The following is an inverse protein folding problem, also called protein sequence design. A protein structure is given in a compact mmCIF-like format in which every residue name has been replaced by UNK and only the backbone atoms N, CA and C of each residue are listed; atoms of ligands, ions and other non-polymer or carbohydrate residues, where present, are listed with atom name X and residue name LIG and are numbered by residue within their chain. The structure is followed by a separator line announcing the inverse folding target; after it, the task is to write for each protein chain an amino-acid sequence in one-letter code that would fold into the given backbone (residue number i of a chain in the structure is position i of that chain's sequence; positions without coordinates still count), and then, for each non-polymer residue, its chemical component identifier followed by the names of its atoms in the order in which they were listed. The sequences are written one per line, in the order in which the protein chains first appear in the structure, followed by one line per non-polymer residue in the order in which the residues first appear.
data_IF_752223713603
#
_entry.id   IF_752223713603
#
_cell.length_a   1.000
_cell.length_b   1.000
_cell.length_c   1.000
_cell.angle_alpha   90.00
_cell.angle_beta   90.00
_cell.angle_gamma   90.00
#
_symmetry.space_group_name_H-M   'P 1'
#
loop_
_entity.id
_entity.type
_entity.pdbx_description
1 polymer ?
#
# COMPACT_ATOMS: atom_id res chain seq x y z
N UNK A 1 -0.62 6.47 -30.95
CA UNK A 1 -0.35 5.14 -30.05
C UNK A 1 -0.69 5.02 -28.54
N UNK A 2 -0.39 6.32 -27.89
CA UNK A 2 -0.22 6.79 -26.17
C UNK A 2 -1.73 7.22 -26.06
N UNK A 3 -2.02 7.67 -26.35
CA UNK A 3 -4.13 8.51 -26.15
C UNK A 3 -4.63 6.82 -26.21
N UNK A 4 -4.46 5.93 -27.30
CA UNK A 4 -5.51 4.66 -27.04
C UNK A 4 -4.64 3.68 -25.89
N UNK A 5 -4.17 3.75 -25.55
CA UNK A 5 -3.56 2.75 -24.61
C UNK A 5 -4.17 3.29 -23.07
N UNK A 6 -3.95 4.76 -22.81
CA UNK A 6 -4.57 5.58 -21.89
C UNK A 6 -5.83 5.53 -21.62
N UNK A 7 -7.02 5.49 -23.07
CA UNK A 7 -7.85 5.14 -22.93
C UNK A 7 -8.33 3.67 -22.45
N UNK A 8 -7.80 2.67 -23.06
CA UNK A 8 -7.28 1.40 -22.34
C UNK A 8 -7.57 1.29 -20.88
N UNK A 9 -6.30 1.81 -20.39
CA UNK A 9 -6.23 1.70 -18.79
C UNK A 9 -7.47 2.22 -17.83
N UNK A 10 -7.66 3.74 -18.86
CA UNK A 10 -8.57 4.20 -17.52
C UNK A 10 -9.67 3.78 -17.94
N UNK A 11 -10.22 2.81 -18.97
CA UNK A 11 -11.47 1.85 -19.03
C UNK A 11 -11.22 1.15 -18.07
N UNK A 12 -10.40 0.12 -17.97
CA UNK A 12 -9.72 -1.08 -16.86
C UNK A 12 -10.07 -0.54 -15.77
N UNK A 13 -9.54 0.95 -15.00
CA UNK A 13 -9.78 1.23 -13.67
C UNK A 13 -11.30 1.03 -13.36
N UNK A 14 -11.81 2.05 -14.69
CA UNK A 14 -13.24 1.91 -14.43
C UNK A 14 -14.04 1.10 -13.96
N UNK A 15 -14.19 -0.14 -15.01
CA UNK A 15 -14.44 -1.28 -14.61
C UNK A 15 -14.19 -2.11 -13.26
N UNK A 16 -12.79 -1.85 -12.82
CA UNK A 16 -12.38 -2.34 -11.45
C UNK A 16 -13.15 -1.67 -10.28
N UNK A 17 -13.34 -0.27 -10.61
CA UNK A 17 -13.48 0.49 -9.40
C UNK A 17 -15.02 0.50 -9.55
N UNK A 18 -15.95 -0.40 -10.50
CA UNK A 18 -17.49 -0.22 -10.55
C UNK A 18 -17.67 -1.72 -9.64
N UNK A 19 -16.63 -2.41 -10.27
CA UNK A 19 -17.03 -4.50 -9.17
C UNK A 19 -16.52 -3.50 -7.74
N UNK A 20 -15.67 -3.00 -7.37
CA UNK A 20 -15.42 -2.81 -6.07
C UNK A 20 -16.65 -2.06 -5.52
N UNK A 21 -16.91 -1.05 -6.17
CA UNK A 21 -18.40 -0.43 -5.57
C UNK A 21 -19.02 -1.21 -5.07
N UNK A 22 -19.59 -2.19 -6.08
CA UNK A 22 -20.62 -3.31 -5.78
C UNK A 22 -20.02 -4.23 -4.56
N UNK A 23 -18.69 -4.63 -4.50
CA UNK A 23 -18.05 -5.27 -3.41
C UNK A 23 -18.21 -4.49 -2.01
N UNK A 24 -18.14 -3.27 -2.07
CA UNK A 24 -18.10 -2.51 -1.03
C UNK A 24 -19.52 -2.25 -0.47
N UNK A 25 -19.99 -2.19 -1.47
CA UNK A 25 -21.72 -1.85 -1.18
C UNK A 25 -22.12 -3.03 0.00
N UNK A 26 -21.76 -4.39 -0.32
CA UNK A 26 -22.61 -5.90 0.05
C UNK A 26 -21.66 -6.34 0.74
N UNK A 27 -20.57 -5.56 1.23
CA UNK A 27 -19.37 -6.11 2.14
C UNK A 27 -19.89 -5.92 3.58
N UNK A 28 -20.02 -7.35 4.11
CA UNK A 28 -20.22 -7.42 5.83
C UNK A 28 -19.04 -5.89 6.33
N UNK A 29 -19.53 -5.29 7.75
CA UNK A 29 -18.35 -4.83 7.83
C UNK A 29 -17.97 -5.21 9.21
N UNK A 30 -16.88 -5.88 9.54
CA UNK A 30 -16.31 -5.92 11.29
C UNK A 30 -16.91 -5.52 12.40
N UNK A 31 -17.86 -5.90 13.33
CA UNK A 31 -18.36 -5.16 14.05
C UNK A 31 -17.31 -5.13 15.49
N UNK A 32 -18.19 -4.10 16.65
CA UNK A 32 -16.69 -3.82 17.68
C UNK A 32 -15.92 -3.02 17.24
N UNK A 33 -16.04 -2.35 16.14
CA UNK A 33 -15.09 -0.92 15.67
C UNK A 33 -15.39 0.15 15.76
N UNK A 34 -14.70 1.14 16.03
CA UNK A 34 -15.21 2.60 16.01
C UNK A 34 -14.47 2.98 14.83
N UNK A 35 -15.37 4.42 14.14
CA UNK A 35 -14.60 4.64 12.93
C UNK A 35 -14.87 6.35 13.21
N UNK A 36 -13.87 7.06 13.05
CA UNK A 36 -13.21 8.17 12.72
C UNK A 36 -13.13 8.41 11.27
N UNK A 37 -14.22 9.12 10.29
CA UNK A 37 -14.04 8.90 8.98
C UNK A 37 -13.76 10.25 8.11
N UNK A 38 -12.66 10.37 7.60
CA UNK A 38 -12.78 12.08 6.86
C UNK A 38 -11.60 12.89 7.56
N UNK A 39 -11.46 12.09 7.75
CA UNK A 39 -10.19 13.06 9.09
C UNK A 39 -9.48 13.68 8.26
N UNK A 40 -9.11 15.56 7.95
CA UNK A 40 -8.11 16.02 6.63
C UNK A 40 -7.03 15.80 7.41
N UNK A 41 -6.18 15.40 6.78
CA UNK A 41 -4.53 15.33 7.57
C UNK A 41 -4.05 16.99 6.40
N UNK A 42 -4.42 17.09 5.30
CA UNK A 42 -3.92 18.82 5.04
C UNK A 42 -5.21 20.23 5.31
N UNK A 43 -4.81 20.68 5.08
CA UNK A 43 -5.88 21.96 5.49
C UNK A 43 -6.71 22.56 4.06
N UNK A 44 -6.32 22.03 3.20
CA UNK A 44 -6.51 22.39 1.73
C UNK A 44 -7.37 22.08 1.06
N UNK A 45 -8.95 21.48 1.74
CA UNK A 45 -10.00 20.98 1.50
C UNK A 45 -10.05 20.03 0.02
N UNK A 46 -8.52 19.14 -0.38
CA UNK A 46 -8.67 18.07 -1.08
C UNK A 46 -9.26 16.98 -0.46
N UNK A 47 -10.53 16.50 -0.91
CA UNK A 47 -10.96 14.81 -0.23
C UNK A 47 -9.95 13.70 -0.58
N UNK A 48 -9.17 14.07 -1.39
CA UNK A 48 -7.72 12.95 -1.31
C UNK A 48 -6.93 12.84 -0.50
N UNK A 49 -6.89 14.08 0.63
CA UNK A 49 -6.00 14.56 1.86
C UNK A 49 -6.66 14.30 2.80
N UNK A 50 -7.69 13.19 3.20
CA UNK A 50 -8.64 12.57 4.46
C UNK A 50 -8.10 11.00 4.76
N UNK A 51 -7.70 10.95 5.88
CA UNK A 51 -7.67 9.40 6.50
C UNK A 51 -9.16 9.10 7.32
N UNK A 52 -8.81 7.74 7.54
CA UNK A 52 -10.03 6.90 8.87
C UNK A 52 -9.05 6.51 9.78
N UNK A 53 -9.67 6.83 11.32
CA UNK A 53 -9.56 5.93 11.80
C UNK A 53 -10.02 5.10 12.31
N UNK A 54 -9.60 4.08 12.79
CA UNK A 54 -10.23 2.27 13.10
C UNK A 54 -9.83 2.53 14.48
N UNK A 55 -10.51 1.65 15.65
CA UNK A 55 -10.15 1.00 17.02
C UNK A 55 -11.07 0.21 17.59
N UNK A 56 -10.70 -0.69 18.28
CA UNK A 56 -11.83 -1.34 18.96
C UNK A 56 -12.66 -0.56 19.93
N UNK A 57 -13.88 -1.02 19.27
CA UNK A 57 -15.07 0.00 20.28
C UNK A 57 -14.19 -0.59 22.26
N UNK A 58 -14.69 0.80 22.92
CA UNK A 58 -14.94 0.60 24.69
C UNK A 58 -13.39 0.62 24.60
N UNK A 59 -11.94 0.29 23.88
CA UNK A 59 -10.94 0.02 24.53
C UNK A 59 -10.22 1.42 24.43
N UNK A 60 -9.75 1.50 25.97
CA UNK A 60 -9.04 2.79 26.51
C UNK A 60 -7.63 2.91 26.37
N UNK A 61 -6.82 3.65 26.38
CA UNK A 61 -5.34 3.40 26.10
C UNK A 61 -4.45 3.26 24.84
N UNK A 62 -3.14 3.14 24.77
CA UNK A 62 -2.80 3.55 23.22
C UNK A 62 -2.89 1.92 22.78
N UNK A 63 -2.75 2.00 21.70
CA UNK A 63 -2.66 0.46 20.91
C UNK A 63 -1.49 0.38 19.41
N UNK A 64 -1.15 -0.89 19.67
CA UNK A 64 -0.38 -0.81 18.12
C UNK A 64 -1.22 -0.54 17.15
N UNK A 65 0.12 0.38 16.25
CA UNK A 65 -0.13 0.91 15.58
C UNK A 65 -0.14 0.30 13.99
N UNK A 66 -1.31 0.41 13.31
CA UNK A 66 -1.40 0.04 11.44
C UNK A 66 -1.52 1.00 10.91
N UNK A 67 -0.64 1.74 9.78
CA UNK A 67 -0.98 2.16 8.51
C UNK A 67 -1.23 1.82 7.61
N UNK A 68 -2.17 1.62 6.63
CA UNK A 68 -2.75 0.82 5.80
C UNK A 68 -2.73 2.15 4.55
N UNK A 69 -1.98 1.62 3.41
CA UNK A 69 -2.07 2.02 2.12
C UNK A 69 -2.94 1.70 0.88
N UNK A 70 -3.85 1.97 0.61
CA UNK A 70 -4.50 1.28 -0.33
C UNK A 70 -3.99 1.31 -1.73
N UNK A 71 -4.33 0.48 -2.63
CA UNK A 71 -3.64 -0.28 -3.85
C UNK A 71 -4.30 0.69 -4.77
N UNK A 72 -4.64 0.17 -6.02
CA UNK A 72 -5.49 0.53 -7.16
C UNK A 72 -5.19 0.94 -8.19
N UNK A 73 -3.77 0.60 -7.99
CA UNK A 73 -2.43 0.86 -9.46
C UNK A 73 -2.19 2.00 -9.40
N UNK A 74 -2.33 2.76 -8.45
CA UNK A 74 -2.07 4.22 -8.32
C UNK A 74 -3.31 5.43 -8.91
N UNK A 75 -3.64 4.98 -9.46
CA UNK A 75 -5.00 5.41 -10.53
C UNK A 75 -6.54 5.83 -9.67
N UNK A 76 -6.42 4.87 -9.03
CA UNK A 76 -8.21 4.76 -8.44
C UNK A 76 -7.99 4.58 -7.19
N UNK A 77 -9.43 4.42 -6.06
CA UNK A 77 -9.09 4.16 -4.39
C UNK A 77 -9.26 5.55 -4.12
N UNK A 78 -9.64 4.78 -2.77
CA UNK A 78 -9.56 6.00 -1.39
C UNK A 78 -9.53 5.33 -0.16
N UNK A 79 -9.26 6.00 0.90
CA UNK A 79 -9.07 5.38 2.04
C UNK A 79 -10.40 4.39 3.02
N UNK A 80 -11.96 4.41 1.73
CA UNK A 80 -13.07 3.21 2.18
C UNK A 80 -12.36 2.40 1.09
N UNK A 81 -11.62 2.27 0.32
CA UNK A 81 -11.51 0.63 -0.75
C UNK A 81 -11.05 -0.36 0.94
N UNK A 82 -9.87 -0.54 1.59
CA UNK A 82 -9.77 -0.99 2.73
C UNK A 82 -10.56 -1.14 3.87
N UNK A 83 -11.30 -0.32 4.24
CA UNK A 83 -12.32 -0.04 5.14
C UNK A 83 -12.50 -1.74 6.12
N UNK A 84 -13.00 -2.46 5.60
CA UNK A 84 -13.27 -3.75 6.03
C UNK A 84 -12.19 -3.96 6.25
N UNK A 85 -11.06 -4.39 5.53
CA UNK A 85 -10.09 -4.92 6.27
C UNK A 85 -9.28 -4.20 7.37
N UNK A 86 -9.43 -2.89 7.23
CA UNK A 86 -8.91 -2.09 8.08
C UNK A 86 -10.08 -2.37 9.26
N UNK A 87 -11.39 -2.33 9.47
CA UNK A 87 -12.10 -2.81 10.89
C UNK A 87 -11.66 -3.91 11.54
N UNK A 88 -11.31 -5.11 10.28
CA UNK A 88 -11.08 -6.58 10.62
C UNK A 88 -9.78 -6.53 11.61
N UNK A 89 -8.83 -5.75 11.13
CA UNK A 89 -7.47 -5.37 12.05
C UNK A 89 -7.96 -4.60 13.23
N UNK A 90 -8.21 -3.52 13.36
CA UNK A 90 -8.70 -2.86 14.74
C UNK A 90 -9.77 -4.13 15.64
N UNK A 91 -10.24 -4.55 15.21
CA UNK A 91 -11.09 -5.67 15.86
C UNK A 91 -10.37 -6.57 16.19
N UNK A 92 -8.89 -6.76 15.97
CA UNK A 92 -8.02 -7.55 17.06
C UNK A 92 -7.02 -7.35 17.66
N UNK A 93 -7.56 -5.94 18.13
CA UNK A 93 -7.03 -5.06 19.16
C UNK A 93 -6.19 -4.14 18.22
N UNK A 94 -6.20 -3.80 17.46
CA UNK A 94 -4.88 -2.21 17.08
C UNK A 94 -5.69 -1.30 16.94
N UNK A 95 -4.91 -0.20 16.94
CA UNK A 95 -5.24 1.02 16.31
C UNK A 95 -4.97 1.32 14.59
N UNK A 96 -5.95 1.13 13.56
CA UNK A 96 -5.80 1.78 12.35
C UNK A 96 -5.65 2.58 11.91
N UNK A 97 -4.99 3.33 10.72
CA UNK A 97 -5.49 4.52 10.06
C UNK A 97 -5.31 3.77 8.34
N UNK A 98 -6.50 3.95 7.91
CA UNK A 98 -6.57 4.13 6.28
C UNK A 98 -6.30 5.55 6.09
N UNK A 99 -5.43 5.79 4.97
CA UNK A 99 -5.50 6.73 4.34
C UNK A 99 -5.67 7.03 2.94
N UNK A 100 -6.25 8.23 1.76
CA UNK A 100 -6.37 8.59 0.84
C UNK A 100 -5.11 9.32 0.41
N UNK A 101 -4.73 8.99 -0.99
CA UNK A 101 -3.42 9.99 -1.63
C UNK A 101 -4.19 10.45 -3.24
N UNK A 102 -3.72 11.39 -3.71
CA UNK A 102 -4.41 12.12 -4.69
C UNK A 102 -3.46 10.65 -5.61
N UNK A 103 -4.46 10.78 -6.53
CA UNK A 103 -4.30 9.57 -7.74
C UNK A 103 -3.42 10.05 -9.06
N UNK A 104 -2.96 9.47 -10.00
CA UNK A 104 -2.08 9.49 -11.72
C UNK A 104 -3.46 9.77 -12.07
N UNK A 105 -3.57 10.86 -13.12
CA UNK A 105 -2.72 11.77 -13.50
C UNK A 105 -2.74 13.34 -12.86
N UNK A 106 -3.39 13.24 -11.75
CA UNK A 106 -3.92 14.59 -11.24
C UNK A 106 -2.54 14.79 -10.43
N UNK A 107 -1.17 13.82 -9.68
CA UNK A 107 -0.15 13.79 -9.83
C UNK A 107 0.60 12.60 -9.96
N UNK A 108 2.16 13.11 -9.97
CA UNK A 108 2.95 12.12 -10.26
C UNK A 108 3.53 10.59 -8.94
N UNK A 109 4.35 9.91 -8.92
CA UNK A 109 4.91 9.34 -7.85
C UNK A 109 5.20 10.23 -6.85
N UNK A 110 5.66 10.98 -6.92
CA UNK A 110 6.40 12.54 -5.79
C UNK A 110 5.62 13.18 -5.13
N UNK A 111 4.24 13.42 -5.95
CA UNK A 111 2.87 13.90 -5.36
C UNK A 111 2.32 12.75 -4.10
N UNK A 112 2.43 11.59 -5.15
CA UNK A 112 1.57 10.36 -4.18
C UNK A 112 2.20 9.98 -2.65
N UNK A 113 4.32 10.19 -3.01
CA UNK A 113 4.75 9.77 -1.66
C UNK A 113 4.78 11.34 -0.71
N UNK A 114 4.38 12.30 -1.24
CA UNK A 114 3.96 13.64 -0.16
C UNK A 114 2.82 13.41 0.37
N UNK A 115 1.85 13.16 -0.17
CA UNK A 115 0.63 12.61 0.04
C UNK A 115 0.77 11.24 1.28
N UNK A 116 1.37 10.51 1.40
CA UNK A 116 1.89 9.33 2.61
C UNK A 116 2.56 9.79 3.58
N UNK A 117 3.51 10.86 3.21
CA UNK A 117 4.30 11.47 4.63
C UNK A 117 3.28 12.75 5.08
N UNK A 118 2.53 12.84 4.28
CA UNK A 118 1.64 14.65 5.16
C UNK A 118 0.77 13.74 5.69
N UNK A 119 -0.02 12.68 5.53
CA UNK A 119 -0.88 11.57 6.57
C UNK A 119 -0.13 10.81 7.31
N UNK A 120 1.25 10.48 7.79
CA UNK A 120 2.10 10.22 8.58
C UNK A 120 2.45 11.28 9.47
N UNK A 121 2.65 11.88 9.52
CA UNK A 121 2.90 13.89 9.77
C UNK A 121 1.78 13.93 10.77
N UNK A 122 0.62 14.04 10.03
CA UNK A 122 -0.34 13.99 10.96
C UNK A 122 -0.85 12.94 11.94
N UNK A 123 -0.36 11.96 12.17
CA UNK A 123 -0.54 10.44 12.87
C UNK A 123 0.90 10.91 13.93
N UNK A 124 1.85 11.97 13.98
CA UNK A 124 2.88 12.11 14.65
C UNK A 124 1.91 13.64 15.24
N UNK A 125 1.35 14.15 14.65
CA UNK A 125 0.68 15.29 15.44
C UNK A 125 -0.66 15.17 16.31
N UNK A 126 -1.15 14.05 15.89
CA UNK A 126 -2.47 14.03 16.59
C UNK A 126 -2.41 12.49 17.44
N UNK A 127 -1.76 11.65 17.02
CA UNK A 127 -2.21 10.01 16.84
C UNK A 127 -2.41 9.66 18.43
N UNK A 128 -1.78 10.15 19.23
CA UNK A 128 -1.74 9.99 20.72
C UNK A 128 -3.06 10.36 21.09
N UNK A 129 -4.04 11.64 20.71
CA UNK A 129 -5.34 12.01 20.82
C UNK A 129 -6.44 10.72 20.63
N UNK A 130 -5.84 10.16 19.52
CA UNK A 130 -6.52 8.75 18.99
C UNK A 130 -6.24 7.76 19.03
N UNK A 131 -5.01 7.61 20.27
CA UNK A 131 -4.95 6.26 20.97
C UNK A 131 -3.90 5.45 20.26
N UNK A 132 -3.35 5.96 19.45
CA UNK A 132 -1.94 5.40 18.70
C UNK A 132 -0.41 5.16 19.95
N UNK A 133 -0.57 3.79 19.70
CA UNK A 133 1.01 3.58 19.98
C UNK A 133 2.12 4.19 18.83
N UNK A 134 3.11 5.21 19.02
CA UNK A 134 3.72 5.40 17.84
C UNK A 134 5.06 4.90 18.57
N UNK A 135 4.96 3.81 19.17
CA UNK A 135 6.61 3.18 19.45
C UNK A 135 6.45 2.11 19.23
N UNK A 136 5.14 1.43 18.26
CA UNK A 136 4.85 0.16 17.70
C UNK A 136 4.06 0.39 16.37
N UNK A 137 4.94 0.50 15.48
CA UNK A 137 3.92 1.10 14.18
C UNK A 137 4.23 -0.15 12.74
N UNK A 138 3.14 -0.49 12.40
CA UNK A 138 3.57 -1.62 11.09
C UNK A 138 2.89 -0.57 10.16
N UNK A 139 3.76 -0.35 9.47
CA UNK A 139 3.25 -0.09 7.98
C UNK A 139 3.18 -1.24 6.74
N UNK A 140 1.88 -0.84 6.10
CA UNK A 140 1.27 -2.44 5.73
C UNK A 140 0.45 -1.24 4.31
N UNK A 141 0.75 -2.27 3.19
CA UNK A 141 0.06 -1.90 1.70
C UNK A 141 -0.42 -3.02 0.63
N UNK A 142 -1.28 -2.56 -0.27
CA UNK A 142 -1.75 -3.76 -1.08
C UNK A 142 -1.38 -3.23 -2.67
N UNK A 143 -1.00 -3.95 -2.98
CA UNK A 143 -0.37 -3.94 -4.49
C UNK A 143 -0.07 -2.51 -5.19
N UNK A 144 -0.58 -1.47 -5.40
CA UNK A 144 -0.11 -0.07 -5.58
C UNK A 144 0.32 0.53 -4.21
N UNK A 145 -0.33 0.13 -3.46
CA UNK A 145 0.18 0.63 -1.96
C UNK A 145 0.56 -0.17 -1.54
N UNK A 146 1.40 -1.54 -1.91
CA UNK A 146 2.38 -2.06 -0.95
C UNK A 146 3.43 -1.51 -1.90
N UNK A 147 3.46 -0.99 -2.83
CA UNK A 147 4.98 -0.03 -3.75
C UNK A 147 4.86 0.94 -2.61
N UNK A 148 3.85 1.86 -2.62
CA UNK A 148 4.24 3.05 -1.72
C UNK A 148 4.63 2.64 -0.26
N UNK A 149 4.36 1.57 0.16
CA UNK A 149 4.80 0.98 1.76
C UNK A 149 6.09 0.85 1.83
N UNK A 150 6.70 0.27 0.66
CA UNK A 150 8.12 -0.48 0.78
C UNK A 150 8.90 0.94 0.03
N UNK A 151 8.47 2.19 -0.57
CA UNK A 151 9.03 2.83 -1.02
C UNK A 151 8.96 4.11 0.10
N UNK A 152 7.94 4.13 0.93
CA UNK A 152 7.97 4.82 2.22
C UNK A 152 9.02 4.85 3.17
N UNK A 153 8.97 3.31 3.68
CA UNK A 153 10.36 2.41 4.50
C UNK A 153 11.26 2.83 3.77
N UNK A 154 11.99 2.79 2.57
CA UNK A 154 13.19 3.18 2.04
C UNK A 154 13.65 4.35 2.13
N UNK A 155 12.62 5.25 1.97
CA UNK A 155 12.59 6.94 1.51
C UNK A 155 12.73 7.27 3.64
N UNK A 156 12.14 6.45 4.46
CA UNK A 156 12.46 7.00 5.82
C UNK A 156 13.55 6.80 6.05
N UNK A 157 14.76 6.07 6.07
CA UNK A 157 16.15 6.04 6.26
C UNK A 157 16.86 6.21 5.04
N UNK A 158 16.90 7.18 4.15
CA UNK A 158 17.38 7.88 3.25
C UNK A 158 17.68 9.03 3.33
N UNK A 159 18.57 9.87 3.58
CA UNK A 159 18.63 11.56 3.32
C UNK A 159 18.31 11.77 1.75
N UNK A 160 19.44 10.86 0.91
CA UNK A 160 19.29 11.52 -0.34
C UNK A 160 17.89 11.07 -0.76
N UNK A 161 17.24 9.93 -0.92
CA UNK A 161 15.84 10.21 -1.18
C UNK A 161 14.60 10.63 -0.48
N UNK A 162 14.77 11.46 0.60
CA UNK A 162 13.98 12.43 1.31
C UNK A 162 14.12 13.67 0.40
N UNK A 163 15.36 13.91 0.47
CA UNK A 163 15.97 15.12 -0.89
C UNK A 163 15.08 14.73 -2.08
N UNK A 164 15.38 13.38 -2.75
CA UNK A 164 14.93 13.57 -4.38
C UNK A 164 13.15 13.59 -4.16
N UNK A 165 12.71 13.18 -3.45
CA UNK A 165 11.01 13.22 -2.74
C UNK A 165 10.63 14.74 -2.43
N UNK A 166 11.27 15.09 -1.82
CA UNK A 166 10.79 15.95 -1.33
C UNK A 166 9.59 16.02 0.22
N UNK A 167 10.51 15.64 1.08
CA UNK A 167 9.77 14.44 2.29
C UNK A 167 10.53 15.27 3.50
N UNK A 168 10.29 15.30 4.51
CA UNK A 168 10.99 15.33 5.70
C UNK A 168 10.78 13.60 6.51
N UNK A 169 12.16 13.49 7.11
CA UNK A 169 11.36 11.82 7.76
C UNK A 169 10.76 12.19 9.00
N UNK A 170 10.10 10.75 9.59
CA UNK A 170 8.94 10.64 10.25
C UNK A 170 10.28 10.93 11.52
N UNK A 171 9.74 10.91 13.12
CA UNK A 171 10.18 11.30 14.51
C UNK A 171 10.48 9.53 14.61
N UNK A 172 9.14 8.78 14.31
CA UNK A 172 8.88 7.24 14.65
C UNK A 172 9.24 6.40 13.74
N UNK A 173 10.12 5.80 13.90
CA UNK A 173 10.46 4.54 12.86
C UNK A 173 9.65 3.29 13.00
N UNK A 174 9.15 2.77 11.61
CA UNK A 174 8.39 1.81 11.52
C UNK A 174 9.18 0.26 12.42
N UNK A 175 8.51 -0.23 12.93
CA UNK A 175 8.77 -1.32 13.69
C UNK A 175 8.59 -3.10 12.71
N UNK A 176 8.03 -2.82 11.69
CA UNK A 176 7.62 -3.91 10.86
C UNK A 176 6.93 -2.96 9.71
N UNK A 177 7.35 -3.71 8.44
CA UNK A 177 6.47 -3.41 6.92
C UNK A 177 6.27 -5.09 6.36
N UNK A 178 4.28 -4.95 5.84
CA UNK A 178 3.84 -5.96 5.39
C UNK A 178 3.70 -5.05 4.04
N UNK A 179 4.55 -6.10 2.87
CA UNK A 179 3.91 -5.64 1.60
C UNK A 179 3.01 -6.98 0.76
N UNK A 180 1.94 -6.46 0.88
CA UNK A 180 0.89 -7.34 0.22
C UNK A 180 0.70 -7.56 -1.45
N UNK A 181 0.96 -8.46 -1.78
CA UNK A 181 1.13 -8.59 -3.31
C UNK A 181 1.32 -7.01 -4.07
N UNK A 182 2.27 -6.66 -3.35
CA UNK A 182 3.19 -5.53 -3.85
C UNK A 182 3.62 -5.64 -5.31
N UNK A 183 3.48 -3.89 -5.93
CA UNK A 183 4.28 -3.90 -7.13
C UNK A 183 5.70 -3.49 -6.86
N UNK A 184 6.81 -4.45 -6.88
CA UNK A 184 7.95 -4.13 -6.54
C UNK A 184 8.69 -3.73 -7.25
N UNK A 185 8.78 -3.69 -8.97
CA UNK A 185 9.11 -3.15 -10.22
C UNK A 185 8.46 -2.70 -10.93
N UNK A 186 8.28 -1.03 -10.53
CA UNK A 186 7.47 -0.26 -11.36
C UNK A 186 7.78 -0.46 -12.97
N UNK A 187 9.08 -0.88 -13.18
CA UNK A 187 9.54 -0.40 -14.56
C UNK A 187 8.74 -1.56 -15.41
N UNK A 188 8.52 -2.73 -14.86
CA UNK A 188 8.29 -3.93 -15.44
C UNK A 188 6.86 -4.13 -15.39
N UNK A 189 6.03 -3.02 -14.38
CA UNK A 189 5.09 -3.50 -13.52
C UNK A 189 3.91 -4.85 -14.57
N UNK A 190 3.43 -4.93 -15.92
CA UNK A 190 3.02 -5.94 -16.28
C UNK A 190 3.49 -7.21 -16.46
N UNK A 191 5.11 -7.46 -16.57
CA UNK A 191 5.70 -8.47 -16.87
C UNK A 191 5.00 -8.87 -18.11
N UNK A 192 4.33 -8.31 -18.97
CA UNK A 192 4.01 -8.81 -20.61
C UNK A 192 4.58 -8.57 -21.46
N UNK A 193 5.65 -9.41 -22.20
CA UNK A 193 6.50 -9.38 -22.88
C UNK A 193 5.86 -9.10 -24.32
N UNK A 194 4.97 -8.91 -24.88
CA UNK A 194 4.02 -8.73 -25.72
C UNK A 194 3.83 -7.13 -26.07
N UNK A 195 3.90 -7.00 -27.19
CA UNK A 195 4.14 -5.26 -28.12
C UNK A 195 2.95 -4.39 -27.30
N UNK A 196 1.70 -4.70 -26.73
CA UNK A 196 0.73 -4.26 -25.80
C UNK A 196 1.49 -4.14 -24.64
N UNK A 197 1.60 -5.13 -23.68
CA UNK A 197 1.93 -4.98 -22.74
C UNK A 197 3.39 -4.00 -22.13
N UNK A 198 4.55 -3.55 -23.14
CA UNK A 198 5.42 -2.92 -23.28
C UNK A 198 4.87 -1.30 -23.60
N UNK A 199 3.54 -1.54 -23.82
CA UNK A 199 2.95 0.07 -24.42
C UNK A 199 2.23 0.25 -22.97
N UNK A 200 1.80 -0.76 -22.11
CA UNK A 200 1.21 -0.33 -21.04
C UNK A 200 2.36 0.03 -20.09
N UNK A 201 3.06 -0.85 -19.98
CA UNK A 201 4.18 -0.23 -19.09
C UNK A 201 5.31 1.14 -19.57
N UNK A 202 4.57 1.59 -20.48
CA UNK A 202 5.42 2.48 -20.90
C UNK A 202 4.27 3.81 -20.56
N UNK A 203 3.31 3.60 -20.70
CA UNK A 203 2.91 4.99 -20.06
C UNK A 203 2.16 4.54 -19.16
N UNK A 204 2.22 3.44 -18.37
CA UNK A 204 2.36 3.87 -16.34
C UNK A 204 4.03 4.73 -16.12
N UNK A 205 5.29 4.31 -16.93
CA UNK A 205 6.62 4.95 -16.51
C UNK A 205 5.83 6.82 -17.02
N UNK A 206 5.25 6.95 -17.88
CA UNK A 206 4.52 8.27 -18.45
C UNK A 206 3.88 8.94 -17.04
N UNK A 207 2.83 8.30 -16.56
CA UNK A 207 1.87 8.69 -15.33
C UNK A 207 3.10 8.77 -14.18
N UNK A 208 3.93 7.69 -13.78
CA UNK A 208 4.69 8.04 -12.35
C UNK A 208 5.68 8.93 -12.88
N UNK A 209 6.82 9.21 -14.09
CA UNK A 209 7.75 10.36 -13.92
C UNK A 209 7.75 11.44 -14.55
N UNK A 210 6.43 11.41 -15.39
CA UNK A 210 6.11 12.60 -16.75
C UNK A 210 6.55 12.36 -17.85
N UNK A 211 6.13 12.71 -18.32
CA UNK A 211 6.15 12.44 -20.20
C UNK A 211 7.38 12.41 -20.50
N UNK A 212 8.70 13.19 -20.17
CA UNK A 212 10.17 12.67 -20.14
C UNK A 212 10.23 11.75 -19.40
N UNK A 213 10.30 10.77 -18.82
CA UNK A 213 10.08 9.79 -17.37
C UNK A 213 11.89 9.13 -17.52
N UNK A 214 12.08 9.26 -18.73
CA UNK A 214 13.99 8.81 -18.75
C UNK A 214 14.39 9.61 -18.33
N UNK A 215 13.90 11.26 -17.92
CA UNK A 215 15.16 12.10 -18.00
C UNK A 215 14.55 12.88 -16.11
N UNK A 216 13.84 11.75 -15.66
CA UNK A 216 12.77 12.12 -14.23
C UNK A 216 13.96 11.81 -13.35
N UNK A 217 14.13 12.49 -12.21
CA UNK A 217 15.37 11.82 -11.47
C UNK A 217 14.96 10.93 -10.53
N UNK A 218 13.30 10.57 -10.09
CA UNK A 218 12.79 9.56 -9.71
C UNK A 218 12.68 8.43 -10.51
N UNK A 219 13.52 8.48 -12.07
CA UNK A 219 13.52 7.46 -12.96
C UNK A 219 14.78 6.30 -12.25
N UNK A 220 14.93 5.35 -11.61
CA UNK A 220 15.82 4.46 -10.98
C UNK A 220 15.94 4.76 -9.49
N UNK A 221 14.82 5.49 -8.67
CA UNK A 221 14.81 5.24 -7.82
C UNK A 221 13.68 5.46 -7.05
N UNK A 222 12.54 4.73 -7.77
CA UNK A 222 11.12 4.05 -7.33
C UNK A 222 10.77 2.59 -7.02
N UNK A 223 11.66 1.39 -7.43
CA UNK A 223 11.45 0.20 -7.58
C UNK A 223 12.60 -0.22 -6.05
N UNK A 224 11.93 -1.11 -5.06
CA UNK A 224 12.24 -1.41 -4.36
C UNK A 224 14.05 -2.43 -3.86
N UNK A 225 13.93 -3.01 -5.29
CA UNK A 225 15.34 -3.50 -5.69
C UNK A 225 16.57 -1.75 -5.78
N UNK A 226 15.89 -0.56 -6.12
CA UNK A 226 17.26 0.52 -6.42
C UNK A 226 16.94 1.16 -5.33
N UNK A 227 15.88 1.35 -4.32
CA UNK A 227 15.63 1.82 -2.89
C UNK A 227 16.57 1.80 -2.10
N UNK A 228 16.49 0.06 -1.54
CA UNK A 228 16.85 -0.49 -0.76
C UNK A 228 17.87 -0.38 -0.01
N UNK A 229 18.93 -1.05 -1.24
CA UNK A 229 20.11 -1.47 -0.93
C UNK A 229 21.08 -0.27 0.21
N UNK A 230 21.59 -1.27 0.73
CA UNK A 230 22.36 -0.41 2.52
C UNK A 230 21.37 0.75 3.04
N UNK A 231 20.45 0.47 3.05
CA UNK A 231 19.35 0.83 4.07
C UNK A 231 19.35 -0.34 5.34
N UNK A 232 19.08 0.39 6.28
CA UNK A 232 19.00 -0.47 7.75
C UNK A 232 17.10 -0.60 7.60
N UNK A 233 16.09 -1.23 7.15
CA UNK A 233 15.04 -1.53 6.61
C UNK A 233 14.88 -2.33 8.62
N UNK A 234 13.11 -1.86 8.50
CA UNK A 234 12.51 -2.89 9.61
C UNK A 234 12.77 -4.59 8.78
N UNK A 235 12.14 -5.32 10.00
CA UNK A 235 11.50 -6.50 9.18
C UNK A 235 10.25 -6.70 8.53
N UNK A 236 10.31 -7.29 7.24
CA UNK A 236 9.77 -7.39 6.07
C UNK A 236 8.94 -8.50 6.07
N UNK A 237 7.63 -8.51 5.90
CA UNK A 237 6.92 -9.37 5.71
C UNK A 237 6.33 -9.46 3.93
N UNK A 238 6.25 -10.65 3.56
CA UNK A 238 5.57 -10.78 2.02
C UNK A 238 4.80 -11.53 2.37
N UNK A 239 3.32 -10.97 2.01
CA UNK A 239 1.74 -11.42 1.57
C UNK A 239 1.90 -11.70 -0.43
N UNK A 240 1.79 -12.96 -0.68
CA UNK A 240 1.55 -13.22 -1.95
C UNK A 240 1.03 -14.64 -2.28
N UNK A 241 -0.23 -14.77 -3.71
CA UNK A 241 -0.54 -16.06 -3.84
C UNK A 241 -0.41 -16.20 -5.37
N UNK A 242 -0.06 -17.42 -5.54
CA UNK A 242 0.52 -18.20 -6.79
C UNK A 242 -1.04 -17.86 -7.92
N UNK A 243 -2.27 -17.81 -7.79
CA UNK A 243 -3.16 -17.07 -8.43
C UNK A 243 -3.80 -15.83 -8.87
N UNK A 244 -2.74 -14.91 -8.54
CA UNK A 244 -2.60 -14.03 -9.04
C UNK A 244 -1.62 -13.19 -10.13
N UNK A 245 -2.45 -12.99 -10.89
CA UNK A 245 -1.82 -12.36 -12.22
C UNK A 245 -1.15 -11.81 -12.13
N UNK A 246 -0.49 -10.98 -11.29
CA UNK A 246 0.80 -10.22 -10.36
C UNK A 246 1.91 -10.57 -10.34
N UNK A 247 1.78 -12.08 -9.25
CA UNK A 247 2.29 -13.29 -8.69
C UNK A 247 3.91 -12.97 -9.05
N UNK A 248 4.47 -12.53 -10.49
CA UNK A 248 5.87 -11.79 -10.54
C UNK A 248 6.36 -11.23 -9.80
N UNK A 249 5.52 -10.05 -9.54
CA UNK A 249 5.96 -9.09 -8.89
C UNK A 249 6.67 -9.53 -7.16
N UNK A 250 5.69 -10.17 -6.62
CA UNK A 250 5.73 -10.91 -5.34
C UNK A 250 6.89 -11.96 -5.68
N UNK A 251 7.02 -12.96 -6.51
CA UNK A 251 7.80 -13.73 -6.59
C UNK A 251 9.19 -13.25 -7.03
N UNK A 252 9.37 -12.35 -7.53
CA UNK A 252 10.51 -11.20 -7.60
C UNK A 252 11.45 -10.83 -6.56
N UNK A 253 10.29 -10.04 -5.25
CA UNK A 253 10.14 -9.25 -4.25
C UNK A 253 10.95 -10.44 -3.02
N UNK A 254 10.44 -11.72 -3.41
CA UNK A 254 10.96 -13.05 -2.05
C UNK A 254 12.45 -13.46 -2.85
N UNK A 255 12.93 -13.49 -4.08
CA UNK A 255 13.92 -13.97 -4.49
C UNK A 255 15.40 -12.90 -3.80
N UNK A 256 14.41 -11.21 -4.19
CA UNK A 256 15.49 -10.29 -3.98
C UNK A 256 15.56 -10.51 -2.08
N UNK A 257 15.01 -10.82 -1.65
CA UNK A 257 15.13 -10.79 -0.29
C UNK A 257 15.66 -12.08 0.32
N UNK A 258 15.57 -12.93 -0.42
CA UNK A 258 16.30 -14.28 0.07
C UNK A 258 17.71 -14.16 -0.37
N UNK A 259 18.05 -13.22 -1.37
CA UNK A 259 19.85 -12.75 -1.97
C UNK A 259 19.45 -11.48 -0.73
N UNK A 260 19.09 -10.97 0.38
CA UNK A 260 19.57 -9.96 0.74
C UNK A 260 19.97 -10.27 2.57
N UNK A 261 20.39 -9.39 3.11
CA UNK A 261 20.66 -9.87 4.74
C UNK A 261 19.40 -9.25 5.63
N UNK A 262 18.19 -8.58 5.25
CA UNK A 262 17.04 -8.31 6.31
C UNK A 262 16.34 -9.69 6.48
N UNK A 263 15.89 -9.27 7.53
CA UNK A 263 14.87 -10.11 8.71
C UNK A 263 13.84 -10.33 7.13
N UNK A 264 13.35 -11.01 7.02
CA UNK A 264 11.72 -11.21 6.20
C UNK A 264 11.39 -12.61 5.75
N UNK A 265 10.25 -12.72 6.24
CA UNK A 265 9.04 -14.03 6.33
C UNK A 265 8.35 -13.58 5.07
N UNK A 266 7.94 -14.83 4.47
CA UNK A 266 6.71 -14.80 3.22
C UNK A 266 5.50 -15.69 4.02
N UNK A 267 4.32 -15.04 3.43
CA UNK A 267 3.16 -15.62 3.27
C UNK A 267 2.78 -16.13 2.22
N UNK A 268 3.06 -17.49 1.50
CA UNK A 268 2.47 -18.04 0.00
C UNK A 268 1.63 -18.71 0.13
N UNK A 269 -0.04 -18.15 -0.75
CA UNK A 269 -0.78 -19.05 -0.85
C UNK A 269 -0.49 -19.69 -2.28
N UNK A 270 -0.59 -21.10 -2.43
CA UNK A 270 -0.73 -22.00 -3.56
C UNK A 270 -1.82 -22.36 -3.96
N UNK A 271 -1.63 -22.56 -5.58
CA UNK A 271 -2.96 -22.68 -6.51
C UNK A 271 -3.75 -23.55 -5.94
N UNK A 272 -2.83 -24.75 -4.79
CA UNK A 272 -3.29 -26.52 -4.28
C UNK A 272 -4.33 -25.45 -2.96
N UNK A 273 -3.91 -24.51 -2.37
CA UNK A 273 -4.60 -23.98 -1.34
C UNK A 273 -6.10 -23.47 -1.96
N UNK A 274 -5.78 -22.90 -3.08
CA UNK A 274 -7.47 -22.43 -3.43
C UNK A 274 -7.37 -21.50 -4.41
N UNK A 275 -7.97 -21.80 -6.07
CA UNK A 275 -7.89 -20.74 -6.78
C UNK A 275 -8.40 -19.33 -6.75
N UNK A 276 -9.58 -19.66 -5.82
CA UNK A 276 -9.90 -18.14 -5.39
C UNK A 276 -9.17 -17.06 -4.90
N UNK A 277 -7.90 -17.54 -4.76
CA UNK A 277 -6.58 -17.01 -3.94
C UNK A 277 -5.80 -15.83 -4.41
N UNK A 278 -7.13 -14.57 -5.25
CA UNK A 278 -6.52 -13.95 -6.23
C UNK A 278 -5.62 -12.84 -5.62
N UNK A 279 -5.39 -11.60 -6.56
CA UNK A 279 -4.87 -10.05 -6.07
C UNK A 279 -4.89 -9.87 -5.15
N UNK A 280 -4.55 -9.48 -3.97
CA UNK A 280 -5.46 -8.95 -2.43
C UNK A 280 -6.28 -9.91 -1.86
N UNK A 281 -6.37 -10.78 -2.16
CA UNK A 281 -8.12 -11.53 -1.67
C UNK A 281 -7.92 -11.00 0.06
N UNK A 282 -7.15 -11.36 0.75
CA UNK A 282 -7.21 -11.20 1.91
C UNK A 282 -7.48 -9.77 2.38
N UNK A 283 -7.07 -8.45 1.67
CA UNK A 283 -8.16 -7.44 1.95
C UNK A 283 -9.41 -6.98 0.91
N UNK A 284 -9.66 -7.57 0.28
CA UNK A 284 -10.72 -7.63 -0.55
C UNK A 284 -12.14 -8.57 0.02
N UNK A 285 -11.54 -9.17 0.69
CA UNK A 285 -12.60 -10.45 1.37
C UNK A 285 -12.09 -10.89 2.78
N UNK A 286 -12.17 -9.76 3.53
CA UNK A 286 -11.33 -10.17 4.75
C UNK A 286 -11.68 -10.79 5.74
N UNK A 287 -13.61 -11.38 5.20
CA UNK A 287 -14.29 -12.51 6.27
C UNK A 287 -13.48 -13.90 5.71
N UNK A 288 -13.48 -14.10 4.53
CA UNK A 288 -12.75 -15.33 3.75
C UNK A 288 -12.24 -16.63 5.34
N UNK A 289 -12.08 -17.31 5.70
CA UNK A 289 -10.84 -18.05 6.54
C UNK A 289 -9.37 -18.19 6.04
N UNK A 290 -9.15 -18.17 4.99
CA UNK A 290 -7.96 -17.64 4.04
C UNK A 290 -6.99 -16.71 4.47
N UNK A 291 -8.00 -15.53 4.56
CA UNK A 291 -8.31 -13.77 4.57
C UNK A 291 -7.89 -13.59 6.32
N UNK A 292 -8.57 -13.92 7.46
CA UNK A 292 -8.73 -14.36 8.44
C UNK A 292 -6.98 -14.61 8.92
N UNK A 293 -7.09 -16.11 8.41
CA UNK A 293 -5.57 -16.57 8.39
C UNK A 293 -4.37 -15.63 8.30
N UNK A 294 -4.23 -15.18 7.18
CA UNK A 294 -3.24 -14.90 6.30
C UNK A 294 -2.98 -12.94 7.44
N UNK A 295 -4.26 -12.31 7.83
CA UNK A 295 -4.00 -11.42 8.49
C UNK A 295 -3.41 -11.45 9.73
N UNK A 296 -4.00 -13.11 10.69
CA UNK A 296 -3.82 -13.25 11.95
C UNK A 296 -2.05 -13.18 11.88
N UNK A 297 -1.40 -14.27 10.66
CA UNK A 297 -0.13 -14.27 10.81
C UNK A 297 0.66 -13.41 10.68
N UNK A 298 0.04 -11.83 9.97
CA UNK A 298 0.43 -10.57 9.90
C UNK A 298 0.94 -9.93 10.86
N UNK A 299 -0.32 -9.85 11.93
CA UNK A 299 -0.53 -9.66 12.84
C UNK A 299 0.79 -10.12 14.25
N UNK A 300 1.00 -10.85 13.75
CA UNK A 300 1.84 -11.90 14.91
C UNK A 300 3.25 -11.73 14.38
N UNK A 301 3.57 -11.33 13.36
CA UNK A 301 4.71 -11.24 12.74
C UNK A 301 5.01 -9.57 13.19
N UNK A 302 4.54 -9.02 13.14
CA UNK A 302 4.46 -7.47 13.98
C UNK A 302 4.73 -7.91 15.82
N UNK A 303 3.90 -8.38 16.40
CA UNK A 303 4.07 -8.50 17.32
C UNK A 303 5.56 -8.94 18.34
#
# INVERSE_FOLDING_TARGET
MGYLIRKMIDRKWRETERRDQVRLKYQTLPAGVEVEAGLPYLPDGDPMHTLNVYRPAGVQGPLPTILDIHGGGWMYGDRELNRAYCMALAAQGYAVMGMSYRLLPQVDLRGQVQDVFASFHWLERHGEGYGFDLSRILLTGDSAGGHLAGLTACIQKSRALQALYGVEPLKHPFSALAIAHGVCDVYHFTFLPSPLGQAIAREYRRLLFGPRWKLSPLYGHASFEDTAPGLDLPPILVIASEPDRYFRQSQRLMEYLDASSWEHETILWTREQGERLTHVFEVGYWDWPESQETNAKMLNFFC
#
